data_IF_571423016961
#
_entry.id   IF_571423016961
#
_cell.length_a   1.000
_cell.length_b   1.000
_cell.length_c   1.000
_cell.angle_alpha   90.00
_cell.angle_beta   90.00
_cell.angle_gamma   90.00
#
_symmetry.space_group_name_H-M   'P 1'
#
loop_
_entity.id
_entity.type
_entity.pdbx_description
1 polymer ?
#
# COMPACT_ATOMS: atom_id res chain seq x y z
N UNK A 1 23.47 47.28 3.14
CA UNK A 1 24.31 46.35 4.20
C UNK A 1 23.68 45.01 4.13
N UNK A 2 22.79 44.20 3.50
CA UNK A 2 22.37 42.65 3.58
C UNK A 2 23.28 42.04 2.09
N UNK A 3 23.46 43.11 1.21
CA UNK A 3 24.27 42.57 -0.09
C UNK A 3 25.78 41.96 0.28
N UNK A 4 26.56 42.68 1.34
CA UNK A 4 27.66 42.17 1.81
C UNK A 4 27.89 41.17 2.66
N UNK A 5 26.80 41.05 3.29
CA UNK A 5 26.67 39.64 4.43
C UNK A 5 26.28 38.70 3.69
N UNK A 6 25.58 38.77 2.47
CA UNK A 6 25.40 37.36 1.88
C UNK A 6 26.83 37.17 0.96
N UNK A 7 27.58 37.94 0.38
CA UNK A 7 28.42 37.77 -0.35
C UNK A 7 29.61 37.03 0.55
N UNK A 8 29.58 37.52 1.39
CA UNK A 8 31.05 37.01 2.72
C UNK A 8 30.29 35.64 3.14
N UNK A 9 28.97 35.29 3.28
CA UNK A 9 28.64 33.96 4.05
C UNK A 9 28.99 32.75 3.21
N UNK A 10 28.68 33.13 1.30
CA UNK A 10 28.74 32.59 0.25
C UNK A 10 30.02 32.24 0.66
N UNK A 11 31.32 33.24 0.63
CA UNK A 11 32.88 32.95 0.75
C UNK A 11 32.93 32.05 1.83
N UNK A 12 32.48 32.08 2.62
CA UNK A 12 32.59 30.90 4.24
C UNK A 12 32.09 29.80 3.71
N UNK A 13 30.76 29.67 3.26
CA UNK A 13 30.36 28.16 2.90
C UNK A 13 31.71 27.70 1.82
N UNK A 14 32.12 28.17 1.18
CA UNK A 14 32.79 28.04 -0.33
C UNK A 14 34.24 27.59 0.71
N UNK A 15 34.92 28.22 1.36
CA UNK A 15 35.87 27.79 2.41
C UNK A 15 35.66 26.55 3.08
N UNK A 16 34.46 26.31 3.58
CA UNK A 16 34.15 25.29 4.84
C UNK A 16 33.86 24.08 3.89
N UNK A 17 33.95 24.25 2.45
CA UNK A 17 33.24 22.99 1.47
C UNK A 17 34.79 22.62 1.36
N UNK A 18 35.19 23.52 0.72
CA UNK A 18 36.73 22.68 0.37
C UNK A 18 37.93 22.39 1.73
N UNK A 19 37.51 22.87 2.54
CA UNK A 19 38.02 22.32 4.05
C UNK A 19 38.01 20.83 4.13
N UNK A 20 36.42 20.44 4.02
CA UNK A 20 35.67 19.36 4.34
C UNK A 20 35.79 18.61 3.18
N UNK A 21 36.62 18.65 1.71
CA UNK A 21 37.15 18.24 1.24
C UNK A 21 37.85 17.80 0.96
N UNK A 22 39.08 18.46 1.87
CA UNK A 22 40.58 18.11 1.56
C UNK A 22 40.79 17.36 3.00
N UNK A 23 39.45 17.03 4.00
CA UNK A 23 39.87 16.56 5.34
C UNK A 23 40.04 17.19 6.57
N UNK A 24 40.35 18.98 6.37
CA UNK A 24 40.31 19.78 7.35
C UNK A 24 39.13 20.15 8.55
N UNK A 25 38.42 19.77 7.58
CA UNK A 25 37.11 19.73 8.94
C UNK A 25 36.13 18.69 8.53
N UNK A 26 35.24 19.15 9.55
CA UNK A 26 34.06 18.26 9.39
C UNK A 26 32.73 18.57 8.92
N UNK A 27 32.03 17.46 8.38
CA UNK A 27 30.91 17.48 7.70
C UNK A 27 29.71 18.24 8.21
N UNK A 28 29.79 18.05 10.04
CA UNK A 28 28.92 18.92 10.62
C UNK A 28 28.88 20.40 10.81
N UNK A 29 30.34 20.18 10.43
CA UNK A 29 30.51 21.95 10.34
C UNK A 29 30.12 22.70 9.35
N UNK A 30 30.03 21.98 7.79
CA UNK A 30 29.53 22.41 6.88
C UNK A 30 28.02 22.30 6.91
N UNK A 31 27.10 21.31 7.16
CA UNK A 31 25.78 20.90 7.79
C UNK A 31 25.33 21.98 8.76
N UNK A 32 25.74 22.66 9.75
CA UNK A 32 25.80 23.56 10.82
C UNK A 32 25.20 24.79 9.85
N UNK A 33 26.13 25.13 8.68
CA UNK A 33 26.91 26.42 8.22
C UNK A 33 25.51 26.64 7.07
N UNK A 34 24.81 25.50 6.69
CA UNK A 34 23.57 25.24 5.38
C UNK A 34 22.51 24.99 5.98
N UNK A 35 22.21 24.45 7.48
CA UNK A 35 21.32 23.78 7.63
C UNK A 35 20.11 24.43 7.67
N UNK A 36 19.93 25.62 8.17
CA UNK A 36 18.49 26.95 8.25
C UNK A 36 18.41 26.67 7.03
N UNK A 37 19.22 27.29 5.59
CA UNK A 37 18.62 26.81 4.71
C UNK A 37 18.03 25.91 3.96
N UNK A 38 18.43 24.90 4.60
CA UNK A 38 18.25 23.32 4.18
C UNK A 38 16.60 23.55 4.70
N UNK A 39 16.17 23.31 6.00
CA UNK A 39 15.08 23.59 6.77
C UNK A 39 13.83 24.84 6.12
N UNK A 40 14.38 25.77 5.57
CA UNK A 40 13.32 26.56 4.92
C UNK A 40 12.94 26.27 3.46
N UNK A 41 14.18 25.22 2.75
CA UNK A 41 13.11 24.64 1.77
C UNK A 41 12.69 23.49 2.29
N UNK A 42 12.69 22.55 3.42
CA UNK A 42 12.09 21.23 3.73
C UNK A 42 10.39 22.01 4.04
N UNK A 43 10.83 23.13 4.74
CA UNK A 43 9.40 23.89 5.37
C UNK A 43 8.68 24.40 4.23
N UNK A 44 8.83 24.40 3.04
CA UNK A 44 8.11 25.07 1.58
C UNK A 44 7.70 23.66 0.87
N UNK A 45 8.67 22.90 0.95
CA UNK A 45 8.48 21.82 0.34
C UNK A 45 7.54 20.70 0.96
N UNK A 46 7.28 20.95 2.14
CA UNK A 46 6.29 19.73 3.20
C UNK A 46 4.86 20.85 2.73
N UNK A 47 5.09 21.89 3.24
CA UNK A 47 3.58 22.66 2.44
C UNK A 47 3.03 22.32 1.38
N UNK A 48 4.25 22.54 0.42
CA UNK A 48 3.67 22.14 -1.11
C UNK A 48 2.61 20.65 -1.12
N UNK A 49 3.09 19.72 -0.53
CA UNK A 49 3.07 18.42 -0.76
C UNK A 49 2.38 17.69 0.62
N UNK A 50 2.30 18.36 0.83
CA UNK A 50 1.70 18.08 2.84
C UNK A 50 0.36 16.65 1.82
N UNK A 51 -0.47 16.92 1.42
CA UNK A 51 -1.90 16.13 0.79
C UNK A 51 -1.40 15.51 -0.29
N UNK A 52 -0.29 15.23 -0.71
CA UNK A 52 0.23 14.40 -1.58
C UNK A 52 1.19 13.14 -1.44
N UNK A 53 1.86 13.68 -0.30
CA UNK A 53 3.03 12.46 -0.25
C UNK A 53 3.32 12.33 1.02
N UNK A 54 2.82 12.99 2.08
CA UNK A 54 2.48 12.16 3.40
C UNK A 54 4.03 12.32 3.99
N UNK A 55 5.00 13.51 3.61
CA UNK A 55 5.87 13.23 3.90
C UNK A 55 5.99 14.39 5.02
N UNK A 56 7.39 14.02 6.09
CA UNK A 56 7.87 14.80 7.23
C UNK A 56 8.72 16.00 6.74
N UNK A 57 8.71 17.17 7.72
CA UNK A 57 10.17 18.30 7.37
C UNK A 57 11.42 17.20 7.68
N UNK A 58 10.86 16.33 8.81
CA UNK A 58 12.23 15.24 9.27
C UNK A 58 12.95 14.48 8.34
N UNK A 59 11.77 14.12 7.34
CA UNK A 59 12.71 12.75 6.17
C UNK A 59 13.12 13.84 5.25
N UNK A 60 12.24 14.94 5.06
CA UNK A 60 13.34 16.12 4.10
C UNK A 60 14.30 16.68 4.46
N UNK A 61 14.92 16.71 6.13
CA UNK A 61 15.96 17.13 6.42
C UNK A 61 16.92 16.30 6.32
N UNK A 62 16.47 14.91 6.96
CA UNK A 62 17.31 13.56 6.17
C UNK A 62 17.87 14.00 4.70
N UNK A 63 17.07 14.05 3.98
CA UNK A 63 16.99 13.59 2.63
C UNK A 63 18.39 15.09 2.09
N UNK A 64 18.13 16.36 2.80
CA UNK A 64 19.06 17.48 2.51
C UNK A 64 20.26 16.96 3.24
N UNK A 65 20.62 16.34 4.33
CA UNK A 65 21.73 15.97 4.52
C UNK A 65 22.83 14.56 3.52
N UNK A 66 22.05 13.93 3.02
CA UNK A 66 22.42 13.02 1.90
C UNK A 66 22.63 13.96 0.64
N UNK A 67 21.65 15.24 0.17
CA UNK A 67 21.74 16.16 -0.60
C UNK A 67 22.98 16.80 -0.57
N UNK A 68 23.54 16.90 1.48
CA UNK A 68 24.65 17.81 1.29
C UNK A 68 26.18 17.08 0.57
N UNK A 69 26.28 15.64 0.99
CA UNK A 69 27.09 14.85 0.64
C UNK A 69 27.48 14.46 -0.86
N UNK A 70 26.38 14.10 -1.33
CA UNK A 70 26.32 14.53 -3.24
C UNK A 70 26.80 15.65 -3.45
N UNK A 71 26.14 17.01 -3.15
CA UNK A 71 26.49 18.31 -3.65
C UNK A 71 28.43 18.27 -3.12
N UNK A 72 28.75 18.09 -2.20
CA UNK A 72 29.90 17.68 -2.04
C UNK A 72 31.01 17.25 -2.84
N UNK A 73 30.91 16.10 -3.35
CA UNK A 73 31.54 15.29 -3.88
C UNK A 73 31.14 15.79 -5.49
N UNK A 74 30.56 16.48 -6.27
CA UNK A 74 29.83 16.58 -7.00
C UNK A 74 30.38 18.40 -7.68
N UNK A 75 30.86 18.99 -6.48
CA UNK A 75 31.00 20.51 -6.22
C UNK A 75 32.66 20.81 -7.19
N UNK A 76 32.66 21.66 -8.06
CA UNK A 76 34.09 21.96 -8.24
C UNK A 76 33.88 23.56 -7.99
N UNK A 77 35.29 23.77 -7.61
CA UNK A 77 35.03 25.62 -7.26
C UNK A 77 35.30 26.34 -8.12
N UNK A 78 35.48 26.05 -9.22
CA UNK A 78 36.26 26.68 -10.80
C UNK A 78 34.69 27.02 -11.07
N UNK A 79 33.63 25.98 -11.01
CA UNK A 79 32.27 26.35 -11.53
C UNK A 79 31.38 27.29 -11.38
N UNK A 80 31.64 27.60 -9.71
CA UNK A 80 31.08 28.61 -8.90
C UNK A 80 30.41 28.44 -7.67
N UNK A 81 29.63 28.64 -7.02
CA UNK A 81 29.51 28.70 -5.67
C UNK A 81 28.83 27.45 -5.08
N UNK A 82 29.41 26.84 -3.46
CA UNK A 82 28.94 25.93 -3.64
C UNK A 82 27.15 25.84 -2.55
N UNK A 83 26.78 26.57 -2.38
CA UNK A 83 25.31 26.88 -2.04
C UNK A 83 24.86 26.68 -3.64
N UNK A 84 25.07 27.24 -4.40
CA UNK A 84 24.03 26.96 -5.83
C UNK A 84 24.50 25.20 -5.89
N UNK A 85 25.20 24.89 -6.26
CA UNK A 85 25.48 23.33 -6.25
C UNK A 85 24.52 22.31 -5.12
N UNK A 86 24.44 22.74 -4.10
CA UNK A 86 23.80 22.12 -2.80
C UNK A 86 22.02 22.68 -3.40
N UNK A 87 21.87 23.82 -3.62
CA UNK A 87 20.19 23.82 -3.84
C UNK A 87 19.95 23.23 -5.23
N UNK A 88 20.60 22.67 -6.09
CA UNK A 88 20.26 21.86 -6.77
C UNK A 88 20.43 20.92 -6.76
N UNK A 89 21.10 19.90 -5.96
CA UNK A 89 20.85 18.49 -5.25
C UNK A 89 19.71 18.12 -4.89
N UNK A 90 19.38 19.40 -3.74
CA UNK A 90 18.66 19.83 -2.92
C UNK A 90 17.18 19.29 -3.26
N UNK A 91 16.99 20.22 -4.37
CA UNK A 91 15.96 20.20 -5.29
C UNK A 91 15.94 18.72 -5.70
N UNK A 92 16.80 18.65 -6.67
CA UNK A 92 16.65 16.86 -7.28
C UNK A 92 16.21 15.99 -6.26
N UNK A 93 16.78 15.93 -5.06
CA UNK A 93 16.46 15.08 -3.87
C UNK A 93 15.32 15.09 -3.43
N UNK A 94 14.93 16.49 -2.59
CA UNK A 94 13.51 16.62 -2.37
C UNK A 94 11.98 16.31 -3.79
N UNK A 95 12.43 16.46 -5.26
CA UNK A 95 12.25 15.85 -5.93
C UNK A 95 11.83 14.50 -6.45
N UNK A 96 12.53 13.50 -5.64
CA UNK A 96 12.65 12.26 -5.57
C UNK A 96 11.67 11.61 -4.51
N UNK A 97 12.25 11.95 -3.78
CA UNK A 97 11.72 11.97 -2.15
C UNK A 97 9.92 12.02 -2.16
N UNK A 98 9.86 13.11 -2.77
CA UNK A 98 8.43 13.72 -2.67
C UNK A 98 7.73 12.51 -4.20
N UNK A 99 7.83 11.79 -5.08
CA UNK A 99 7.70 10.89 -6.14
C UNK A 99 7.19 11.72 -7.11
N UNK A 100 8.04 12.83 -7.47
CA UNK A 100 7.89 13.74 -8.33
C UNK A 100 8.77 13.58 -9.79
N UNK A 101 9.59 12.56 -9.29
CA UNK A 101 10.84 12.75 -10.39
C UNK A 101 10.64 12.61 -11.75
N UNK A 102 10.06 11.51 -11.91
CA UNK A 102 9.66 10.98 -13.41
C UNK A 102 7.84 11.27 -13.60
N UNK A 103 7.49 11.54 -14.73
CA UNK A 103 6.08 11.38 -15.00
C UNK A 103 5.30 10.30 -14.75
N UNK A 104 6.02 9.03 -14.84
CA UNK A 104 5.43 8.27 -14.39
C UNK A 104 4.76 8.08 -12.57
N UNK A 105 6.04 8.53 -11.86
CA UNK A 105 5.66 8.58 -10.81
C UNK A 105 4.64 10.03 -10.06
N UNK A 106 4.98 10.68 -10.88
CA UNK A 106 3.63 11.66 -11.07
C UNK A 106 2.09 11.33 -11.86
N UNK A 107 2.18 10.30 -12.21
CA UNK A 107 0.87 9.47 -12.26
C UNK A 107 0.59 8.25 -11.79
N UNK A 108 1.32 8.24 -10.94
CA UNK A 108 1.56 6.71 -9.89
C UNK A 108 0.07 6.86 -8.79
N UNK A 109 -0.84 6.40 -8.78
CA UNK A 109 -2.13 6.67 -8.23
C UNK A 109 -1.70 6.23 -6.38
N UNK A 110 -0.18 5.52 -6.44
CA UNK A 110 -0.04 5.57 -4.60
C UNK A 110 0.54 6.74 -4.02
N UNK A 111 1.35 7.65 -5.03
CA UNK A 111 1.95 8.99 -4.90
C UNK A 111 0.57 9.99 -4.49
N UNK A 112 -0.58 9.62 -5.12
CA UNK A 112 -1.49 10.85 -4.82
C UNK A 112 -2.29 10.80 -4.21
N UNK A 113 -3.43 9.34 -3.91
CA UNK A 113 -4.38 9.31 -3.12
C UNK A 113 -4.16 8.13 -1.97
N UNK A 114 -3.27 8.50 -1.16
CA UNK A 114 -2.41 7.86 0.03
C UNK A 114 -3.66 7.60 0.94
N UNK A 115 -4.57 7.11 1.05
CA UNK A 115 -5.29 7.15 3.03
C UNK A 115 -4.78 6.17 3.79
N UNK A 116 -4.21 7.09 5.31
CA UNK A 116 -3.93 5.87 6.22
C UNK A 116 -5.08 4.66 6.48
N UNK A 117 -4.59 3.19 6.75
CA UNK A 117 -5.34 2.79 6.90
C UNK A 117 -5.82 2.35 8.23
N UNK A 118 -4.86 3.45 9.29
CA UNK A 118 -4.94 3.66 10.72
C UNK A 118 -5.97 4.96 10.72
N UNK A 119 -6.31 5.71 9.11
CA UNK A 119 -7.49 6.60 9.80
C UNK A 119 -8.38 6.39 10.29
N UNK A 120 -9.17 7.07 11.40
CA UNK A 120 -10.84 6.74 12.15
C UNK A 120 -11.51 7.25 11.03
N UNK A 121 -12.55 6.62 11.10
CA UNK A 121 -13.44 6.66 10.65
C UNK A 121 -14.69 8.03 10.84
N UNK A 122 -14.69 7.81 12.11
CA UNK A 122 -15.90 8.44 13.00
C UNK A 122 -15.31 10.21 13.49
N UNK A 123 -16.17 11.14 13.11
CA UNK A 123 -15.37 12.78 13.13
C UNK A 123 -15.46 12.76 14.76
N UNK A 124 -15.56 11.97 15.09
CA UNK A 124 -15.61 12.04 16.93
C UNK A 124 -14.51 11.96 17.89
N UNK A 125 -13.57 11.50 16.50
CA UNK A 125 -12.18 11.04 17.00
C UNK A 125 -11.89 9.69 18.37
N UNK A 126 -13.57 9.01 18.73
CA UNK A 126 -13.11 7.93 20.16
C UNK A 126 -13.29 6.65 19.10
N UNK A 127 -12.59 6.54 17.94
CA UNK A 127 -12.56 5.81 17.02
C UNK A 127 -11.80 4.49 17.28
N UNK A 128 -11.92 3.55 17.86
CA UNK A 128 -12.07 2.47 17.49
C UNK A 128 -12.30 0.94 16.07
N UNK A 129 -13.31 2.27 15.12
CA UNK A 129 -13.39 2.07 13.74
C UNK A 129 -12.55 2.65 12.63
N UNK A 130 -11.77 2.21 11.96
CA UNK A 130 -10.66 2.69 10.94
C UNK A 130 -11.15 2.24 9.73
N UNK A 131 -10.35 2.71 8.53
CA UNK A 131 -10.62 2.85 7.31
C UNK A 131 -10.29 1.24 7.35
N UNK A 132 -8.74 0.49 7.88
CA UNK A 132 -8.87 -0.99 7.72
C UNK A 132 -10.07 -2.15 7.98
N UNK A 133 -10.72 -1.72 8.83
CA UNK A 133 -11.91 -2.79 9.39
C UNK A 133 -13.10 -2.32 8.15
N UNK A 134 -13.26 -1.81 7.00
CA UNK A 134 -13.94 -1.44 6.19
C UNK A 134 -13.27 -2.06 4.82
N UNK A 135 -11.94 -2.55 4.92
CA UNK A 135 -11.62 -3.80 3.43
C UNK A 135 -11.46 -5.01 3.78
N UNK A 136 -13.01 -5.64 2.94
CA UNK A 136 -13.21 -7.25 3.37
C UNK A 136 -12.11 -8.03 3.23
N UNK A 137 -11.79 -8.89 3.91
CA UNK A 137 -10.80 -9.85 3.85
C UNK A 137 -11.43 -10.97 2.73
N UNK A 138 -10.54 -11.00 1.47
CA UNK A 138 -11.44 -12.18 0.47
C UNK A 138 -10.74 -13.65 1.29
N UNK A 139 -9.70 -14.00 1.79
CA UNK A 139 -10.09 -15.08 2.30
C UNK A 139 -10.55 -15.93 3.68
N UNK A 140 -11.41 -14.57 4.63
CA UNK A 140 -12.84 -15.02 5.88
C UNK A 140 -13.50 -15.20 4.67
N UNK A 141 -13.74 -14.40 3.85
CA UNK A 141 -15.62 -14.80 3.14
C UNK A 141 -14.99 -16.01 2.24
N UNK A 142 -14.39 -16.46 1.80
CA UNK A 142 -13.90 -18.04 1.29
C UNK A 142 -14.16 -18.56 2.31
N UNK A 143 -13.92 -18.72 3.26
CA UNK A 143 -13.55 -19.54 4.43
C UNK A 143 -15.22 -19.68 4.69
N UNK A 144 -16.20 -18.66 5.03
CA UNK A 144 -17.45 -18.82 5.01
C UNK A 144 -18.17 -20.11 3.58
N UNK A 145 -18.05 -19.21 3.00
CA UNK A 145 -18.29 -19.74 1.48
C UNK A 145 -18.27 -21.56 1.55
N UNK A 146 -16.73 -22.21 1.96
CA UNK A 146 -16.49 -23.47 2.40
C UNK A 146 -16.92 -23.84 3.47
N UNK A 147 -17.24 -23.29 4.34
CA UNK A 147 -18.36 -23.85 5.48
C UNK A 147 -20.00 -24.10 5.09
N UNK A 148 -20.42 -23.46 4.02
CA UNK A 148 -21.71 -23.19 3.35
C UNK A 148 -21.76 -24.61 2.14
N UNK A 149 -20.27 -24.65 1.53
CA UNK A 149 -20.19 -25.48 0.73
C UNK A 149 -20.44 -27.40 1.21
N UNK A 150 -19.98 -27.34 2.61
CA UNK A 150 -19.49 -28.53 3.40
C UNK A 150 -21.42 -28.68 3.73
N UNK A 151 -22.14 -28.37 4.52
CA UNK A 151 -23.33 -28.00 4.97
C UNK A 151 -23.75 -28.71 3.95
N UNK A 152 -24.14 -27.92 2.88
CA UNK A 152 -24.88 -28.29 1.85
C UNK A 152 -24.74 -29.72 1.11
N UNK A 153 -23.19 -30.04 1.08
CA UNK A 153 -22.54 -31.27 0.80
C UNK A 153 -22.82 -32.54 1.54
N UNK A 154 -23.04 -31.96 2.86
CA UNK A 154 -23.45 -33.36 3.91
C UNK A 154 -25.00 -33.46 4.25
N UNK A 155 -25.38 -32.41 3.87
CA UNK A 155 -27.37 -32.59 3.47
C UNK A 155 -27.30 -33.31 2.41
N UNK A 156 -26.99 -33.45 1.14
CA UNK A 156 -27.22 -33.97 0.03
C UNK A 156 -26.92 -35.05 0.25
N UNK A 157 -25.47 -35.61 0.95
CA UNK A 157 -24.92 -36.94 1.29
C UNK A 157 -26.33 -38.14 2.22
N UNK A 158 -26.41 -37.16 3.06
CA UNK A 158 -27.77 -37.79 4.17
C UNK A 158 -28.83 -37.29 3.29
N UNK A 159 -29.05 -36.72 2.85
CA UNK A 159 -30.37 -37.07 1.57
C UNK A 159 -30.59 -38.98 0.63
N UNK A 160 -29.23 -38.57 0.31
CA UNK A 160 -28.83 -40.00 -0.55
C UNK A 160 -29.23 -40.75 -0.05
N UNK A 161 -28.42 -41.25 1.22
CA UNK A 161 -28.15 -42.40 2.38
C UNK A 161 -29.59 -42.89 2.81
N UNK A 162 -30.55 -41.64 2.78
CA UNK A 162 -31.91 -42.41 3.17
C UNK A 162 -32.89 -43.24 1.79
N UNK A 163 -32.18 -43.18 0.45
CA UNK A 163 -32.51 -43.82 -0.17
C UNK A 163 -32.03 -45.58 -0.74
N UNK A 164 -33.14 -46.55 -1.50
CA UNK A 164 -32.49 -47.62 -1.62
C UNK A 164 -30.94 -47.45 -2.40
N UNK A 165 -30.19 -48.09 -1.89
CA UNK A 165 -28.68 -48.54 -2.50
C UNK A 165 -28.94 -48.48 -4.43
N UNK A 166 -29.81 -49.14 -5.17
CA UNK A 166 -30.25 -49.09 -6.14
C UNK A 166 -30.34 -47.64 -6.58
N UNK A 167 -31.29 -47.27 -6.01
CA UNK A 167 -31.92 -45.77 -6.67
C UNK A 167 -30.14 -44.59 -6.14
N UNK A 168 -29.85 -44.81 -5.25
CA UNK A 168 -28.84 -43.78 -4.81
C UNK A 168 -27.19 -44.18 -5.54
N UNK A 169 -27.01 -45.60 -6.02
CA UNK A 169 -26.08 -46.04 -7.35
C UNK A 169 -26.54 -45.18 -8.98
N UNK A 170 -27.98 -45.27 -8.94
CA UNK A 170 -28.26 -44.56 -10.43
C UNK A 170 -28.25 -43.23 -10.42
N UNK A 171 -28.36 -42.03 -8.87
CA UNK A 171 -28.01 -40.75 -8.75
C UNK A 171 -26.92 -40.62 -8.91
N UNK A 172 -25.98 -41.24 -8.60
CA UNK A 172 -24.15 -41.53 -8.37
C UNK A 172 -24.10 -41.28 -9.79
N UNK A 173 -24.64 -42.31 -10.45
CA UNK A 173 -23.99 -42.47 -11.53
C UNK A 173 -24.25 -41.53 -12.65
N UNK A 174 -25.56 -41.04 -12.47
CA UNK A 174 -25.69 -39.72 -13.56
C UNK A 174 -25.10 -38.70 -13.31
N UNK A 175 -25.03 -38.27 -12.06
CA UNK A 175 -24.86 -36.81 -11.37
C UNK A 175 -23.11 -36.54 -10.85
N UNK A 176 -22.56 -37.56 -10.84
CA UNK A 176 -21.15 -37.59 -10.29
C UNK A 176 -20.63 -38.03 -11.87
N UNK A 177 -20.92 -39.34 -12.41
CA UNK A 177 -19.92 -39.30 -13.03
C UNK A 177 -20.72 -39.36 -14.85
N UNK A 178 -21.78 -38.90 -15.30
CA UNK A 178 -22.08 -38.85 -16.52
C UNK A 178 -22.34 -39.45 -16.72
N UNK A 179 -22.46 -40.94 -16.13
CA UNK A 179 -23.29 -42.44 -16.65
C UNK A 179 -25.12 -42.25 -16.89
N UNK A 180 -25.38 -42.92 -18.08
CA UNK A 180 -26.90 -43.07 -18.23
C UNK A 180 -27.49 -44.11 -17.04
N UNK A 181 -28.27 -43.66 -16.07
CA UNK A 181 -28.86 -45.10 -15.63
C UNK A 181 -30.28 -45.23 -16.34
N UNK A 182 -30.53 -46.46 -15.43
CA UNK A 182 -32.21 -46.58 -15.82
C UNK A 182 -33.42 -45.88 -15.67
N UNK A 183 -33.94 -45.41 -16.68
CA UNK A 183 -34.99 -44.50 -16.61
C UNK A 183 -35.79 -44.31 -15.77
N UNK A 184 -36.35 -45.71 -15.72
CA UNK A 184 -37.33 -46.37 -14.17
C UNK A 184 -36.95 -45.72 -12.96
N UNK A 185 -35.51 -46.14 -12.75
CA UNK A 185 -34.79 -46.34 -11.26
C UNK A 185 -34.28 -44.67 -10.79
N UNK A 186 -33.88 -43.96 -11.97
CA UNK A 186 -34.01 -42.37 -12.03
C UNK A 186 -35.03 -41.64 -11.41
N UNK A 187 -35.89 -42.09 -12.10
CA UNK A 187 -37.36 -41.44 -11.97
C UNK A 187 -37.91 -41.63 -10.47
N UNK A 188 -37.67 -43.11 -9.99
CA UNK A 188 -38.24 -43.28 -8.88
C UNK A 188 -37.23 -42.99 -8.01
N UNK A 189 -36.12 -42.91 -7.93
CA UNK A 189 -34.91 -41.85 -6.89
C UNK A 189 -35.21 -40.68 -6.48
N UNK A 190 -35.87 -39.65 -8.33
CA UNK A 190 -36.32 -38.36 -7.99
C UNK A 190 -37.61 -38.33 -7.08
N UNK A 191 -38.35 -38.99 -7.66
CA UNK A 191 -40.02 -38.96 -6.52
C UNK A 191 -39.56 -39.04 -4.81
N UNK A 192 -38.68 -39.84 -4.72
CA UNK A 192 -38.32 -40.37 -3.21
C UNK A 192 -37.37 -38.90 -2.95
N UNK A 193 -36.57 -38.39 -3.39
CA UNK A 193 -35.97 -37.02 -3.15
C UNK A 193 -36.67 -35.74 -2.48
N UNK A 194 -37.98 -35.71 -3.54
CA UNK A 194 -38.90 -34.90 -3.59
C UNK A 194 -39.66 -35.34 -2.37
N UNK A 195 -39.87 -35.85 -1.37
CA UNK A 195 -40.40 -36.50 -0.74
C UNK A 195 -40.02 -35.51 0.37
N UNK A 196 -41.60 -35.06 1.26
CA UNK A 196 -41.31 -33.95 2.53
C UNK A 196 -40.38 -34.18 3.30
N UNK A 197 -40.51 -35.68 3.61
CA UNK A 197 -39.40 -36.12 4.67
C UNK A 197 -38.14 -36.45 4.47
N UNK A 198 -37.59 -36.11 2.95
CA UNK A 198 -36.12 -35.70 2.80
C UNK A 198 -35.45 -34.34 2.17
N UNK A 199 -36.75 -33.87 1.37
CA UNK A 199 -35.89 -32.87 0.94
C UNK A 199 -36.72 -31.37 1.92
N UNK A 200 -37.05 -31.48 3.18
CA UNK A 200 -37.33 -30.64 3.85
C UNK A 200 -35.78 -30.03 4.67
N UNK A 201 -35.16 -30.90 4.49
CA UNK A 201 -33.32 -31.01 5.08
C UNK A 201 -32.65 -29.90 3.82
N UNK A 202 -33.15 -30.23 2.75
CA UNK A 202 -32.00 -29.29 1.83
C UNK A 202 -32.77 -27.83 1.43
N UNK A 203 -34.35 -27.81 2.05
CA UNK A 203 -34.85 -26.56 1.81
C UNK A 203 -33.92 -24.91 2.21
N UNK A 204 -33.32 -25.75 3.19
CA UNK A 204 -32.16 -23.83 3.78
C UNK A 204 -31.63 -23.47 2.98
N UNK A 205 -30.69 -24.25 1.89
CA UNK A 205 -29.83 -23.89 0.70
C UNK A 205 -30.27 -23.26 -0.30
N UNK A 206 -31.77 -23.27 -0.95
CA UNK A 206 -32.53 -22.78 -1.76
C UNK A 206 -33.50 -21.45 -1.77
N UNK A 207 -33.19 -20.94 -0.41
CA UNK A 207 -33.91 -19.92 -0.33
C UNK A 207 -32.80 -18.53 -0.04
#
# INVERSE_FOLDING_TARGET
MQVVSLVTQSKRTNQLAADVRDGKADILTLWAAVERFASQQAGRWTRAFRESAGIEESDLMQTAFLALIEALTAWKPERGVFLTMFDFKLKSSFTAACGMRTRRDKEDPLNRNRVSLDMPLDADGDGDFTVADTIPDPVAEAAFEEVEEHELKDAVYAALDQLPQHERDAIVAEFWYGQAADRRTHAAALRHLRHPSISQSLRPFYE
#
